data_IF_089494107906
#
_entry.id   IF_089494107906
#
_cell.length_a   1.000
_cell.length_b   1.000
_cell.length_c   1.000
_cell.angle_alpha   90.00
_cell.angle_beta   90.00
_cell.angle_gamma   90.00
#
_symmetry.space_group_name_H-M   'P 1'
#
loop_
_entity.id
_entity.type
_entity.pdbx_description
1 polymer ?
#
# COMPACT_ATOMS: atom_id res chain seq x y z
N UNK A 1 -2.80 13.32 9.33
CA UNK A 1 -4.36 13.55 9.02
C UNK A 1 -4.97 12.51 8.33
N UNK A 2 -6.04 11.64 9.17
CA UNK A 2 -6.52 10.88 8.14
C UNK A 2 -7.35 11.56 7.63
N UNK A 3 -7.40 11.20 6.10
CA UNK A 3 -7.99 11.50 4.73
C UNK A 3 -9.67 11.67 5.28
N UNK A 4 -10.30 12.65 5.87
CA UNK A 4 -11.44 12.50 5.63
C UNK A 4 -12.35 12.20 4.69
N UNK A 5 -13.34 11.35 4.51
CA UNK A 5 -14.03 10.22 3.78
C UNK A 5 -15.11 11.88 3.48
N UNK A 6 -14.66 12.69 2.56
CA UNK A 6 -15.98 13.65 2.26
C UNK A 6 -17.34 12.91 1.65
N UNK A 7 -18.41 13.18 1.72
CA UNK A 7 -19.75 12.07 1.47
C UNK A 7 -19.78 12.35 -0.36
N UNK A 8 -19.15 13.08 -1.21
CA UNK A 8 -19.25 12.77 -2.60
C UNK A 8 -18.21 11.59 -3.14
N UNK A 9 -17.68 10.84 -2.51
CA UNK A 9 -16.94 10.00 -3.04
C UNK A 9 -17.76 8.84 -3.44
N UNK A 10 -17.89 8.40 -4.91
CA UNK A 10 -18.71 7.67 -5.52
C UNK A 10 -16.91 6.16 -5.30
N UNK A 11 -17.51 5.03 -4.59
CA UNK A 11 -17.31 4.03 -5.00
C UNK A 11 -17.22 3.20 -6.06
N UNK A 12 -15.93 3.04 -6.50
CA UNK A 12 -16.13 2.44 -8.14
C UNK A 12 -16.04 0.71 -7.98
N UNK A 13 -17.03 0.27 -8.95
CA UNK A 13 -17.51 -1.38 -8.80
C UNK A 13 -16.13 -2.31 -7.72
N UNK A 14 -16.18 -3.24 -7.47
CA UNK A 14 -15.55 -4.11 -6.58
C UNK A 14 -14.50 -3.54 -5.68
N UNK A 15 -15.28 -2.30 -5.24
CA UNK A 15 -14.75 -1.33 -3.78
C UNK A 15 -15.02 -2.65 -2.42
N UNK A 16 -16.17 -3.28 -2.39
CA UNK A 16 -16.18 -3.78 -1.36
C UNK A 16 -15.61 -5.15 -1.13
N UNK A 17 -14.59 -5.66 -2.25
CA UNK A 17 -14.18 -6.79 -1.87
C UNK A 17 -12.55 -6.30 -1.01
N UNK A 18 -12.05 -4.99 -1.80
CA UNK A 18 -10.86 -4.74 -1.23
C UNK A 18 -10.69 -3.70 0.29
N UNK A 19 -12.12 -3.46 0.22
CA UNK A 19 -12.50 -2.19 1.48
C UNK A 19 -12.35 -2.99 2.99
N UNK A 20 -12.27 -4.32 3.12
CA UNK A 20 -12.27 -4.61 4.71
C UNK A 20 -10.85 -4.90 5.11
N UNK A 21 -10.19 -5.60 3.91
CA UNK A 21 -8.50 -5.81 4.69
C UNK A 21 -7.88 -4.39 4.09
N UNK A 22 -8.56 -3.10 3.61
CA UNK A 22 -7.59 -1.99 3.36
C UNK A 22 -8.05 -1.34 5.14
N UNK A 23 -9.17 -1.97 5.39
CA UNK A 23 -9.65 -1.13 6.81
C UNK A 23 -8.46 -1.71 7.95
N UNK A 24 -8.86 -3.08 7.80
CA UNK A 24 -7.89 -3.67 8.93
C UNK A 24 -5.94 -3.21 8.48
N UNK A 25 -5.57 -2.74 7.64
CA UNK A 25 -4.05 -2.35 7.35
C UNK A 25 -4.07 -1.11 7.42
N UNK A 26 -5.61 -0.49 7.90
CA UNK A 26 -4.92 1.03 8.24
C UNK A 26 -5.41 0.96 9.97
N UNK A 27 -5.99 0.47 10.62
CA UNK A 27 -6.46 -0.29 11.51
C UNK A 27 -4.26 -0.16 12.44
N UNK A 28 -3.63 -1.71 11.67
CA UNK A 28 -2.74 -1.72 12.14
C UNK A 28 -1.79 -0.95 11.62
N UNK A 29 -2.11 0.37 10.97
CA UNK A 29 -0.80 1.13 10.80
C UNK A 29 -1.41 2.20 12.08
N UNK A 30 -2.82 2.67 12.07
CA UNK A 30 -2.69 2.84 13.53
C UNK A 30 -2.54 3.29 14.69
N UNK A 31 -2.56 1.88 14.96
CA UNK A 31 -1.75 0.91 16.00
C UNK A 31 -0.42 1.05 15.89
N UNK A 32 0.59 0.83 15.17
CA UNK A 32 2.08 0.64 14.89
C UNK A 32 2.68 2.60 15.40
N UNK A 33 1.16 3.12 15.02
CA UNK A 33 2.02 4.51 15.35
C UNK A 33 1.41 5.15 16.50
N UNK A 34 0.65 4.46 17.12
CA UNK A 34 0.14 4.74 18.23
C UNK A 34 1.43 3.85 19.55
N UNK A 35 1.96 3.38 19.12
CA UNK A 35 2.92 1.89 19.59
C UNK A 35 4.11 2.43 20.23
N UNK A 36 4.14 2.47 21.42
CA UNK A 36 5.21 3.22 22.78
C UNK A 36 6.79 2.89 21.94
N UNK A 37 7.75 3.68 21.33
CA UNK A 37 8.90 3.53 21.15
C UNK A 37 9.95 3.03 21.87
N UNK A 38 9.46 2.54 23.35
CA UNK A 38 10.20 2.66 24.55
C UNK A 38 11.36 1.88 24.41
N UNK A 39 12.67 2.22 24.30
CA UNK A 39 13.98 1.48 24.03
C UNK A 39 14.60 0.98 22.46
N UNK A 40 13.47 1.41 21.58
CA UNK A 40 13.58 1.23 20.21
C UNK A 40 14.57 2.61 19.71
N UNK A 41 15.43 2.40 18.61
CA UNK A 41 15.90 3.13 17.59
C UNK A 41 14.86 4.28 16.90
N UNK A 42 15.11 5.30 16.66
CA UNK A 42 14.12 6.00 15.63
C UNK A 42 13.91 5.61 14.30
N UNK A 43 14.62 4.39 13.60
CA UNK A 43 14.62 3.90 12.39
C UNK A 43 13.71 3.03 12.84
N UNK A 44 14.42 1.84 13.83
CA UNK A 44 13.14 0.44 14.23
C UNK A 44 12.11 0.72 14.43
N UNK A 45 12.16 1.76 14.89
CA UNK A 45 10.31 2.20 15.59
C UNK A 45 9.52 2.41 14.19
N UNK A 46 10.31 2.90 12.92
CA UNK A 46 9.48 3.59 11.55
C UNK A 46 9.95 1.81 10.69
N UNK A 47 10.23 1.19 11.10
CA UNK A 47 9.58 -0.47 10.62
C UNK A 47 8.72 -0.66 10.61
N UNK A 48 7.83 -1.18 11.22
CA UNK A 48 6.83 -1.49 11.39
C UNK A 48 5.76 -0.81 10.09
N UNK A 49 6.07 0.64 10.57
CA UNK A 49 4.87 0.99 9.82
C UNK A 49 5.41 1.04 8.18
N UNK A 50 6.58 1.00 7.97
CA UNK A 50 7.35 1.04 6.39
C UNK A 50 6.82 -0.34 5.81
N UNK A 51 6.74 -1.41 6.37
CA UNK A 51 6.13 -2.78 6.44
C UNK A 51 4.56 -2.69 6.28
N UNK A 52 3.69 -2.52 6.87
CA UNK A 52 2.19 -2.08 6.37
C UNK A 52 1.85 -1.51 5.51
N UNK A 53 2.90 -0.05 4.91
CA UNK A 53 2.40 0.87 4.14
C UNK A 53 3.37 -0.40 2.75
N UNK A 54 4.18 -0.78 2.28
CA UNK A 54 4.61 -1.85 1.83
C UNK A 54 3.18 -2.68 1.57
N UNK A 55 2.81 -3.36 2.11
CA UNK A 55 1.66 -4.63 2.26
C UNK A 55 0.92 -4.60 1.52
N UNK A 56 -0.17 -3.16 2.08
CA UNK A 56 -0.82 -2.08 1.78
C UNK A 56 -1.09 -2.31 -0.06
N UNK A 57 0.54 -1.51 -0.53
CA UNK A 57 0.52 -1.20 -1.89
C UNK A 57 0.64 -2.47 -2.48
N UNK A 58 1.37 -3.83 -1.88
CA UNK A 58 1.45 -4.69 -3.06
C UNK A 58 0.37 -5.97 -2.99
N UNK A 59 -1.00 -5.50 -2.51
CA UNK A 59 -2.20 -6.27 -2.14
C UNK A 59 -2.95 -5.48 -3.34
N UNK A 60 -3.22 -4.36 -3.10
CA UNK A 60 -3.69 -3.55 -4.49
C UNK A 60 -2.58 -3.80 -5.55
N UNK A 61 -1.63 -3.90 -5.88
CA UNK A 61 -0.67 -4.15 -7.12
C UNK A 61 -0.81 -5.97 -7.54
N UNK A 62 -1.09 -6.72 -6.55
CA UNK A 62 -0.99 -8.37 -6.88
C UNK A 62 -2.48 -8.61 -7.61
N UNK A 63 -3.55 -7.70 -7.08
CA UNK A 63 -4.85 -7.69 -7.37
C UNK A 63 -5.04 -7.15 -8.85
N UNK A 64 -4.62 -6.05 -9.35
CA UNK A 64 -4.75 -5.33 -10.78
C UNK A 64 -3.67 -6.10 -11.72
N UNK A 65 -2.07 -6.58 -11.18
CA UNK A 65 -1.56 -7.29 -12.53
C UNK A 65 -1.42 -8.43 -12.27
N UNK A 66 -1.42 -9.72 -11.20
CA UNK A 66 -1.55 -10.38 -11.12
C UNK A 66 -3.03 -11.56 -11.20
N UNK A 67 -3.61 -11.49 -10.16
CA UNK A 67 -5.56 -11.66 -10.24
C UNK A 67 -6.32 -10.88 -11.33
N UNK A 68 -6.22 -9.22 -11.61
CA UNK A 68 -6.86 -9.01 -12.76
C UNK A 68 -8.50 -8.92 -12.13
N UNK A 69 -8.76 -8.78 -10.80
CA UNK A 69 -9.91 -9.04 -10.12
C UNK A 69 -10.28 -7.61 -9.94
N UNK A 70 -9.71 -6.51 -9.97
CA UNK A 70 -9.95 -5.20 -9.98
C UNK A 70 -9.92 -4.43 -11.53
N UNK A 71 -10.98 -3.20 -11.69
CA UNK A 71 -11.11 -2.55 -12.71
C UNK A 71 -9.71 -2.04 -12.35
N UNK A 72 -9.65 -1.10 -13.94
CA UNK A 72 -8.80 -0.28 -13.93
C UNK A 72 -9.15 0.80 -12.88
N UNK A 73 -10.41 1.38 -13.20
CA UNK A 73 -10.79 2.95 -12.54
C UNK A 73 -10.97 2.57 -11.55
N UNK A 74 -10.78 1.31 -10.41
CA UNK A 74 -10.65 1.29 -8.90
C UNK A 74 -9.28 1.30 -8.33
N UNK A 75 -8.77 0.80 -9.38
CA UNK A 75 -6.82 0.69 -9.21
C UNK A 75 -6.55 2.25 -9.37
N UNK A 76 -6.74 2.81 -10.13
CA UNK A 76 -6.54 4.64 -10.15
C UNK A 76 -7.38 5.82 -9.10
N UNK A 77 -8.57 4.89 -8.83
CA UNK A 77 -9.10 5.59 -7.62
C UNK A 77 -8.62 5.15 -5.97
N UNK A 78 -7.56 4.00 -6.01
CA UNK A 78 -6.98 3.70 -5.24
C UNK A 78 -5.60 4.48 -4.75
N UNK A 79 -5.06 4.73 -6.17
CA UNK A 79 -3.82 5.44 -5.72
C UNK A 79 -3.91 6.78 -5.28
N UNK A 80 -5.28 7.60 -6.07
CA UNK A 80 -6.00 9.18 -6.18
C UNK A 80 -6.50 9.14 -4.87
N UNK A 81 -6.57 8.05 -3.33
CA UNK A 81 -7.37 7.94 -2.25
C UNK A 81 -5.99 7.66 -1.46
N UNK A 82 -4.77 7.53 -2.40
CA UNK A 82 -3.52 7.27 -1.43
C UNK A 82 -3.62 5.55 -0.44
N UNK A 83 -4.48 4.51 -1.36
CA UNK A 83 -4.08 3.81 -0.37
C UNK A 83 -3.33 2.67 -0.98
N UNK A 84 -2.54 2.78 -2.07
CA UNK A 84 -1.52 2.61 -2.42
C UNK A 84 -0.31 3.85 -3.11
N UNK A 85 1.23 3.26 -2.97
CA UNK A 85 1.93 4.36 -3.29
C UNK A 85 2.44 3.95 -4.88
N UNK A 86 2.30 5.14 -5.60
CA UNK A 86 2.46 5.19 -6.60
C UNK A 86 4.14 4.88 -7.21
N UNK A 87 4.62 5.58 -6.84
CA UNK A 87 6.07 5.57 -6.62
C UNK A 87 6.90 4.42 -6.76
N UNK A 88 6.17 3.44 -4.90
CA UNK A 88 6.97 2.12 -5.32
C UNK A 88 6.40 0.83 -6.57
N UNK A 89 4.81 1.35 -6.72
CA UNK A 89 4.20 0.46 -7.76
C UNK A 89 5.46 0.42 -9.19
N UNK A 90 5.67 1.62 -9.58
CA UNK A 90 6.43 1.69 -10.81
C UNK A 90 7.56 1.33 -10.57
N UNK A 91 8.42 1.08 -9.22
CA UNK A 91 9.70 0.58 -9.31
C UNK A 91 9.41 -1.05 -9.86
N UNK A 92 8.28 -1.49 -8.58
CA UNK A 92 8.10 -3.10 -9.09
C UNK A 92 7.46 -3.40 -10.34
N UNK A 93 7.35 -2.55 -11.46
CA UNK A 93 7.08 -2.56 -12.63
C UNK A 93 8.53 -2.65 -13.52
N UNK A 94 9.06 -1.52 -12.88
CA UNK A 94 10.81 -1.69 -13.44
C UNK A 94 11.75 -2.65 -13.33
N UNK A 95 11.54 -3.55 -12.32
CA UNK A 95 12.19 -4.71 -11.59
C UNK A 95 11.56 -5.83 -12.64
N UNK A 96 10.51 -5.73 -13.10
CA UNK A 96 9.77 -7.25 -13.55
C UNK A 96 10.29 -6.73 -15.29
N UNK A 97 11.25 -6.12 -15.97
CA UNK A 97 11.69 -5.63 -16.78
C UNK A 97 13.36 -6.20 -16.65
N UNK A 98 13.18 -7.19 -17.51
CA UNK A 98 14.86 -7.84 -16.82
C UNK A 98 15.58 -6.44 -17.20
N UNK A 99 16.19 -6.25 -16.41
CA UNK A 99 17.33 -5.07 -16.39
C UNK A 99 18.66 -6.13 -16.73
N UNK A 100 19.53 -5.84 -17.40
CA UNK A 100 20.35 -6.08 -17.42
C UNK A 100 21.31 -5.23 -16.29
N UNK A 101 22.24 -6.31 -15.86
CA UNK A 101 22.52 -6.23 -14.63
C UNK A 101 23.05 -4.98 -13.85
N UNK A 102 22.24 -4.85 -12.77
CA UNK A 102 22.66 -4.24 -11.34
C UNK A 102 22.70 -4.73 -9.86
N UNK A 103 23.19 -5.79 -9.75
CA UNK A 103 22.49 -6.31 -8.01
C UNK A 103 22.30 -5.25 -7.30
N UNK A 104 21.31 -5.49 -6.01
CA UNK A 104 20.78 -4.65 -5.07
C UNK A 104 19.87 -5.28 -4.72
N UNK A 105 19.93 -6.72 -4.14
CA UNK A 105 18.90 -7.13 -3.18
C UNK A 105 18.36 -6.19 -2.15
N UNK A 106 17.53 -6.02 -2.08
CA UNK A 106 16.93 -4.74 -1.16
C UNK A 106 15.84 -5.86 -0.39
N UNK A 107 16.83 -6.51 0.65
CA UNK A 107 15.99 -7.67 1.86
C UNK A 107 15.29 -5.76 2.88
N UNK A 108 14.15 -6.93 2.45
CA UNK A 108 12.92 -5.99 3.61
C UNK A 108 12.95 -7.43 5.25
#
# INVERSE_FOLDING_TARGET
MPKIKTSRVKYPEGWELIEPTLRDLEAKMREAENDPHDGKRKCEALWPIFRISHQKSRYIYDFYYRRKEISKELYEFCLDQGHADINLIAKWKKECLPSFGLGGSLNF
#
